data_IF_740661622364
#
_entry.id   IF_740661622364
#
_cell.length_a   1.000
_cell.length_b   1.000
_cell.length_c   1.000
_cell.angle_alpha   90.00
_cell.angle_beta   90.00
_cell.angle_gamma   90.00
#
_symmetry.space_group_name_H-M   'P 1'
#
loop_
_entity.id
_entity.type
_entity.pdbx_description
1 polymer ?
#
# COMPACT_ATOMS: atom_id res chain seq x y z
N UNK A 1 30.94 37.03 -18.25
CA UNK A 1 30.88 35.61 -17.53
C UNK A 1 29.75 35.80 -16.52
N UNK A 2 28.89 34.81 -17.25
CA UNK A 2 28.94 33.71 -16.48
C UNK A 2 28.61 33.52 -15.32
N UNK A 3 27.56 33.08 -14.24
CA UNK A 3 27.03 31.55 -14.35
C UNK A 3 25.83 31.83 -14.21
N UNK A 4 24.81 30.84 -14.71
CA UNK A 4 23.50 30.73 -14.38
C UNK A 4 23.22 29.58 -13.07
N UNK A 5 22.04 29.28 -12.51
CA UNK A 5 21.76 28.42 -11.78
C UNK A 5 20.35 28.96 -10.93
N UNK A 6 19.47 28.62 -11.25
CA UNK A 6 18.73 27.68 -10.56
C UNK A 6 18.56 26.42 -9.99
N UNK A 7 18.26 26.30 -8.61
CA UNK A 7 17.87 25.69 -7.40
C UNK A 7 16.44 25.25 -7.54
N UNK A 8 15.20 24.89 -7.88
CA UNK A 8 14.72 23.79 -7.79
C UNK A 8 13.97 23.81 -6.13
N UNK A 9 12.75 24.22 -6.10
CA UNK A 9 11.99 23.90 -4.77
C UNK A 9 12.01 22.47 -4.56
N UNK A 10 12.41 22.18 -3.77
CA UNK A 10 12.60 20.43 -3.22
C UNK A 10 11.18 19.94 -2.70
N UNK A 11 9.82 19.64 -3.88
CA UNK A 11 9.08 19.14 -2.69
C UNK A 11 9.55 17.82 -2.67
N UNK A 12 9.63 18.10 -1.33
CA UNK A 12 9.75 16.76 -0.33
C UNK A 12 8.52 16.11 -0.62
N UNK A 13 8.23 14.84 -1.00
CA UNK A 13 7.51 13.66 -1.13
C UNK A 13 7.62 13.31 0.29
N UNK A 14 6.40 13.97 0.86
CA UNK A 14 5.55 12.80 1.79
C UNK A 14 5.54 11.48 1.60
N UNK A 15 5.79 10.90 1.00
CA UNK A 15 5.86 9.45 1.33
C UNK A 15 5.34 9.27 3.17
N UNK A 16 5.06 9.31 3.64
CA UNK A 16 4.58 9.63 4.75
C UNK A 16 3.94 7.74 4.86
N UNK A 17 5.50 7.26 5.48
CA UNK A 17 5.37 5.95 5.61
C UNK A 17 4.42 6.03 7.20
N UNK A 18 3.28 5.18 6.37
CA UNK A 18 1.95 5.26 7.42
C UNK A 18 2.12 3.90 7.76
N UNK A 19 3.09 3.47 9.05
CA UNK A 19 3.19 2.48 10.01
C UNK A 19 1.66 2.94 10.79
N UNK A 20 0.44 2.55 10.30
CA UNK A 20 -1.04 2.73 10.78
C UNK A 20 -0.94 1.17 11.00
N UNK A 21 -0.89 1.08 12.93
CA UNK A 21 -1.61 -0.11 13.53
C UNK A 21 -2.64 0.10 13.88
N UNK A 22 -3.23 0.72 13.03
CA UNK A 22 -4.94 0.48 13.67
C UNK A 22 -5.35 -0.88 14.30
N UNK A 23 -6.27 -1.19 14.81
CA UNK A 23 -7.16 -1.83 15.39
C UNK A 23 -6.46 -3.87 15.56
N UNK A 24 -7.23 -4.75 16.20
CA UNK A 24 -7.18 -5.80 16.26
C UNK A 24 -7.79 -6.73 14.90
N UNK A 25 -8.62 -5.31 14.73
CA UNK A 25 -9.26 -6.07 13.18
C UNK A 25 -8.43 -5.79 11.47
N UNK A 26 -7.68 -4.99 11.75
CA UNK A 26 -7.12 -4.46 10.95
C UNK A 26 -5.30 -5.76 10.72
N UNK A 27 -4.87 -6.24 11.73
CA UNK A 27 -3.96 -7.56 11.85
C UNK A 27 -5.28 -8.73 11.44
N UNK A 28 -6.28 -8.71 11.83
CA UNK A 28 -7.28 -9.59 10.49
C UNK A 28 -6.65 -9.63 9.22
N UNK A 29 -7.64 -8.95 8.71
CA UNK A 29 -8.06 -8.70 7.56
C UNK A 29 -6.08 -8.34 6.56
N UNK A 30 -5.34 -7.98 7.18
CA UNK A 30 -4.06 -8.04 6.58
C UNK A 30 -3.31 -9.68 6.61
N UNK A 31 -3.92 -10.19 7.40
CA UNK A 31 -3.36 -11.87 7.86
C UNK A 31 -3.71 -12.34 6.43
N UNK A 32 -5.38 -12.45 6.28
CA UNK A 32 -6.34 -12.76 5.21
C UNK A 32 -6.28 -12.20 4.23
N UNK A 33 -5.77 -11.30 3.87
CA UNK A 33 -5.27 -10.81 2.33
C UNK A 33 -3.57 -11.65 2.15
N UNK A 34 -2.91 -11.63 3.03
CA UNK A 34 -1.57 -12.97 2.82
C UNK A 34 -1.66 -13.83 2.88
N UNK A 35 -2.67 -15.29 3.12
CA UNK A 35 -3.11 -15.72 2.97
C UNK A 35 -3.70 -15.99 1.76
N UNK A 36 -5.09 -15.17 1.57
CA UNK A 36 -5.54 -14.88 0.10
C UNK A 36 -4.47 -14.55 -1.08
N UNK A 37 -3.34 -14.75 -0.72
CA UNK A 37 -2.13 -14.44 -1.68
C UNK A 37 -1.28 -15.02 -1.91
N UNK A 38 -1.57 -16.20 -0.71
CA UNK A 38 0.10 -17.60 -0.46
C UNK A 38 0.54 -18.31 -2.03
N UNK A 39 -0.04 -18.64 -2.98
CA UNK A 39 -0.11 -18.95 -4.19
C UNK A 39 0.90 -17.66 -5.38
N UNK A 40 0.90 -16.60 -4.80
CA UNK A 40 1.19 -15.25 -6.04
C UNK A 40 2.56 -15.37 -6.37
N UNK A 41 3.66 -16.40 -5.89
CA UNK A 41 4.82 -16.51 -6.48
C UNK A 41 5.82 -15.05 -6.19
N UNK A 42 5.12 -14.69 -4.95
CA UNK A 42 5.93 -13.06 -4.65
C UNK A 42 6.51 -13.51 -3.28
N UNK A 43 7.67 -12.60 -3.11
CA UNK A 43 8.12 -12.67 -1.54
C UNK A 43 6.88 -12.22 -0.81
N UNK A 44 7.02 -12.83 0.24
CA UNK A 44 5.85 -12.89 1.67
C UNK A 44 5.62 -11.46 2.31
N UNK A 45 7.13 -11.31 2.59
CA UNK A 45 7.34 -9.13 3.01
C UNK A 45 6.48 -8.32 1.33
N UNK A 46 6.41 -8.82 0.32
CA UNK A 46 5.91 -7.95 -0.63
C UNK A 46 4.71 -8.16 -0.87
N UNK A 47 3.86 -9.34 -0.38
CA UNK A 47 2.54 -9.40 -0.19
C UNK A 47 2.58 -9.11 1.06
N UNK A 48 3.01 -8.81 2.33
CA UNK A 48 2.59 -8.04 3.84
C UNK A 48 2.61 -6.82 3.55
N UNK A 49 3.65 -5.86 2.75
CA UNK A 49 3.69 -4.74 2.21
C UNK A 49 2.27 -4.17 1.63
N UNK A 50 1.88 -5.04 0.46
CA UNK A 50 0.83 -4.56 -0.07
C UNK A 50 -0.71 -4.75 0.80
N UNK A 51 -0.47 -5.68 1.29
CA UNK A 51 -2.11 -5.93 2.28
C UNK A 51 -2.19 -4.84 2.97
N UNK A 52 -0.72 -4.62 3.54
CA UNK A 52 -1.14 -3.56 4.67
C UNK A 52 -1.39 -2.07 3.92
N UNK A 53 -0.83 -1.40 2.77
CA UNK A 53 -0.79 -0.45 2.38
C UNK A 53 -2.81 -0.37 1.71
N UNK A 54 -3.35 -1.74 1.52
CA UNK A 54 -4.57 -2.00 0.82
C UNK A 54 -5.71 -1.55 1.89
N UNK A 55 -5.26 -2.24 3.32
CA UNK A 55 -5.86 -2.06 4.50
C UNK A 55 -5.90 -1.18 5.09
N UNK A 56 -5.09 -0.12 4.66
CA UNK A 56 -4.68 1.33 5.50
C UNK A 56 -5.60 2.62 4.35
N UNK A 57 -5.94 2.52 3.16
CA UNK A 57 -5.99 2.62 2.09
C UNK A 57 -7.81 2.68 2.40
N UNK A 58 -8.52 1.34 2.59
CA UNK A 58 -9.56 1.02 3.45
C UNK A 58 -10.32 1.57 4.73
N UNK A 59 -11.14 2.64 4.43
CA UNK A 59 -11.78 3.60 5.58
C UNK A 59 -12.39 2.31 6.80
N UNK A 60 -12.14 3.14 7.89
CA UNK A 60 -13.12 2.40 9.32
C UNK A 60 -14.27 1.36 8.84
N UNK A 61 -15.23 1.61 8.19
CA UNK A 61 -16.43 1.25 8.08
C UNK A 61 -16.84 -0.02 7.13
N UNK A 62 -15.75 -0.26 6.10
CA UNK A 62 -15.58 -1.04 5.30
C UNK A 62 -15.63 -2.47 5.79
N UNK A 63 -16.49 -3.32 5.52
CA UNK A 63 -17.15 -4.84 6.06
C UNK A 63 -16.02 -5.46 5.02
N UNK A 64 -15.81 -5.41 4.04
CA UNK A 64 -15.81 -6.72 2.71
C UNK A 64 -13.98 -6.79 2.86
N UNK A 65 -13.63 -8.16 2.54
CA UNK A 65 -12.13 -8.37 2.55
C UNK A 65 -11.43 -7.46 1.43
N UNK A 66 -10.01 -7.41 2.34
CA UNK A 66 -9.45 -6.73 1.30
C UNK A 66 -9.26 -7.07 -0.37
N UNK A 67 -8.74 -8.72 -0.20
CA UNK A 67 -9.06 -9.14 -1.88
C UNK A 67 -10.51 -9.54 -2.62
N UNK A 68 -11.92 -9.06 -1.97
CA UNK A 68 -12.72 -8.07 -2.35
C UNK A 68 -13.34 -7.07 -2.81
N UNK A 69 -12.17 -5.94 -1.70
CA UNK A 69 -12.13 -4.68 -1.79
C UNK A 69 -11.61 -4.36 -3.13
N UNK A 70 -10.56 -4.86 -3.01
CA UNK A 70 -9.68 -4.63 -4.22
C UNK A 70 -10.27 -4.88 -5.93
N UNK A 71 -11.15 -5.49 -5.89
CA UNK A 71 -11.87 -5.80 -7.62
C UNK A 71 -12.86 -4.35 -7.63
N UNK A 72 -13.17 -3.68 -7.33
CA UNK A 72 -13.70 -2.45 -7.20
C UNK A 72 -12.63 -1.42 -6.99
N UNK A 73 -11.86 -1.37 -6.38
CA UNK A 73 -10.37 -0.06 -6.17
C UNK A 73 -9.35 -0.46 -6.66
N UNK A 74 -9.69 -0.44 -8.26
CA UNK A 74 -8.12 -1.06 -9.14
C UNK A 74 -7.41 -0.03 -8.99
N UNK A 75 -7.43 1.37 -8.72
CA UNK A 75 -6.71 2.52 -8.47
C UNK A 75 -5.61 2.41 -6.96
N UNK A 76 -6.13 2.07 -6.17
CA UNK A 76 -5.43 1.86 -4.62
C UNK A 76 -4.84 0.51 -4.81
N UNK A 77 -5.64 -0.29 -5.80
CA UNK A 77 -4.71 -2.18 -5.61
C UNK A 77 -3.21 -1.36 -6.56
N UNK A 78 -3.20 -1.13 -7.90
CA UNK A 78 -2.29 -0.26 -8.46
C UNK A 78 -1.31 0.70 -8.14
N UNK A 79 -1.56 1.45 -6.64
CA UNK A 79 -0.30 2.16 -6.23
C UNK A 79 0.37 1.25 -4.91
N UNK A 80 -0.83 0.32 -4.46
CA UNK A 80 -0.03 -0.62 -3.42
C UNK A 80 1.29 -1.22 -4.18
N UNK A 81 0.45 -2.17 -5.21
CA UNK A 81 1.44 -2.98 -6.29
C UNK A 81 2.40 -2.35 -6.30
N UNK A 82 2.54 -1.07 -6.81
CA UNK A 82 4.11 -0.35 -6.66
C UNK A 82 4.70 0.24 -5.83
N UNK A 83 3.93 0.48 -4.59
CA UNK A 83 4.78 0.90 -3.28
C UNK A 83 5.13 -0.80 -2.71
N UNK A 84 4.67 -1.89 -2.64
CA UNK A 84 4.93 -3.19 -2.68
C UNK A 84 6.37 -3.92 -3.44
N UNK A 85 6.27 -3.13 -4.64
CA UNK A 85 7.46 -3.55 -5.12
C UNK A 85 6.69 -4.60 -6.02
N UNK A 86 5.20 -4.75 -6.19
CA UNK A 86 5.18 -6.17 -6.47
C UNK A 86 4.81 -5.88 -8.22
N UNK A 87 4.65 -5.21 -8.94
CA UNK A 87 4.14 -4.94 -10.15
C UNK A 87 5.05 -3.26 -10.67
#
# INVERSE_FOLDING_TARGET
MKFFMSAILVVCALFLASLAFTGTDDMKWIAKCVSDNADAKVASEVVTKYCTCMNNKMGDNETLSISAWEKTHQAEMKECEKEAGWK
#
